data_IF_827375122018
#
_entry.id   IF_827375122018
#
_cell.length_a   1.000
_cell.length_b   1.000
_cell.length_c   1.000
_cell.angle_alpha   90.00
_cell.angle_beta   90.00
_cell.angle_gamma   90.00
#
_symmetry.space_group_name_H-M   'P 1'
#
loop_
_entity.id
_entity.type
_entity.pdbx_description
1 polymer ?
#
# COMPACT_ATOMS: atom_id res chain seq x y z
N UNK A 1 28.54 -19.43 -7.69
CA UNK A 1 28.05 -17.98 -7.18
C UNK A 1 26.36 -17.63 -6.95
N UNK A 2 26.35 -17.36 -6.47
CA UNK A 2 24.93 -16.54 -5.45
C UNK A 2 24.88 -15.42 -6.73
N UNK A 3 23.52 -15.60 -7.71
CA UNK A 3 22.96 -14.29 -7.91
C UNK A 3 21.88 -13.41 -7.47
N UNK A 4 22.34 -12.35 -6.64
CA UNK A 4 21.21 -11.65 -6.19
C UNK A 4 20.10 -11.54 -6.53
N UNK A 5 19.08 -11.56 -6.06
CA UNK A 5 17.99 -11.18 -6.84
C UNK A 5 16.83 -9.88 -5.66
N UNK A 6 16.54 -8.83 -6.24
CA UNK A 6 15.98 -7.81 -5.96
C UNK A 6 14.47 -7.98 -6.28
N UNK A 7 13.50 -8.76 -5.83
CA UNK A 7 11.82 -8.68 -6.18
C UNK A 7 11.31 -7.24 -5.56
N UNK A 8 10.16 -6.84 -6.29
CA UNK A 8 9.55 -5.36 -5.80
C UNK A 8 8.59 -5.80 -6.58
N UNK A 9 7.32 -5.81 -5.26
CA UNK A 9 5.57 -5.64 -5.63
C UNK A 9 5.25 -4.05 -6.07
N UNK A 10 4.73 -4.04 -7.02
CA UNK A 10 4.66 -2.35 -7.42
C UNK A 10 3.01 -2.36 -7.48
N UNK A 11 2.29 -2.89 -7.04
CA UNK A 11 0.61 -2.64 -6.89
C UNK A 11 0.51 -3.98 -6.16
N UNK A 12 -0.03 -3.23 -5.17
CA UNK A 12 -0.78 -4.17 -3.50
C UNK A 12 -1.79 -3.44 -3.22
N UNK A 13 -2.77 -3.76 -2.62
CA UNK A 13 -4.20 -3.12 -1.59
C UNK A 13 -3.32 -3.49 -0.28
N UNK A 14 -4.02 -2.85 0.46
CA UNK A 14 -4.30 -3.65 1.90
C UNK A 14 -5.78 -3.23 2.54
N UNK A 15 -6.08 -4.25 3.20
CA UNK A 15 -7.77 -3.92 3.83
C UNK A 15 -8.44 -2.84 4.60
N UNK A 16 -6.99 -1.99 5.13
CA UNK A 16 -7.15 -0.48 6.03
C UNK A 16 -7.61 0.55 4.80
N UNK A 17 -7.70 0.12 3.46
CA UNK A 17 -7.57 1.16 2.71
C UNK A 17 -8.71 0.75 0.86
N UNK A 18 -8.11 0.02 1.20
CA UNK A 18 -8.92 -1.13 -0.24
C UNK A 18 -9.92 -1.93 -0.10
N UNK A 19 -11.24 -1.53 -0.64
CA UNK A 19 -12.66 -2.97 -0.19
C UNK A 19 -11.98 -3.37 -1.09
N UNK A 20 -11.50 -4.17 -2.29
CA UNK A 20 -11.29 -5.48 -2.59
C UNK A 20 -9.94 -6.19 -1.72
N UNK A 21 -9.66 -5.61 -0.92
CA UNK A 21 -8.11 -6.43 -0.05
C UNK A 21 -8.91 -7.21 0.87
N UNK A 22 -8.18 -8.42 1.50
CA UNK A 22 -8.85 -9.09 2.65
C UNK A 22 -7.24 -9.06 3.46
N UNK A 23 -6.69 -8.79 3.55
CA UNK A 23 -5.11 -8.73 4.21
C UNK A 23 -4.91 -7.07 4.68
N UNK A 24 -3.81 -6.97 6.25
CA UNK A 24 -4.02 -5.77 6.41
C UNK A 24 -2.67 -5.63 5.95
N UNK A 25 -2.18 -4.31 6.67
CA UNK A 25 -0.62 -3.93 5.80
C UNK A 25 0.63 -4.81 6.52
N UNK A 26 0.07 -4.80 7.22
CA UNK A 26 1.41 -6.03 8.51
C UNK A 26 1.07 -7.58 7.76
N UNK A 27 0.21 -7.75 7.52
CA UNK A 27 0.14 -9.34 6.89
C UNK A 27 0.21 -9.45 5.55
N UNK A 28 0.24 -8.46 4.41
CA UNK A 28 0.64 -8.23 3.63
C UNK A 28 2.72 -8.13 3.94
N UNK A 29 3.30 -6.98 4.40
CA UNK A 29 4.48 -7.04 4.88
C UNK A 29 4.74 -8.49 4.97
N UNK A 30 4.50 -8.92 5.54
CA UNK A 30 5.18 -10.25 6.29
C UNK A 30 4.75 -11.42 5.20
N UNK A 31 3.88 -10.97 4.33
CA UNK A 31 3.37 -12.32 3.39
C UNK A 31 4.70 -11.94 2.24
N UNK A 32 4.90 -11.04 1.81
CA UNK A 32 6.02 -10.80 0.73
C UNK A 32 7.38 -11.32 1.14
N UNK A 33 8.10 -10.56 2.65
CA UNK A 33 9.15 -10.95 3.21
C UNK A 33 9.43 -12.43 3.11
N UNK A 34 8.10 -13.08 3.37
CA UNK A 34 8.55 -14.81 3.53
C UNK A 34 8.29 -15.50 2.26
N UNK A 35 7.89 -14.41 1.34
CA UNK A 35 7.71 -15.01 -0.33
C UNK A 35 9.51 -14.82 -0.99
N UNK A 36 10.20 -13.55 0.02
CA UNK A 36 11.22 -13.70 -0.49
C UNK A 36 11.51 -12.26 -1.71
N UNK A 37 10.60 -11.66 -0.86
CA UNK A 37 10.57 -10.03 -1.65
C UNK A 37 11.40 -9.31 -0.73
N UNK A 38 12.43 -8.39 -1.50
CA UNK A 38 12.96 -7.29 -1.21
C UNK A 38 12.13 -5.89 -0.55
N UNK A 39 10.88 -5.92 -1.50
CA UNK A 39 10.21 -4.63 -0.81
C UNK A 39 9.39 -4.49 -1.53
N UNK A 40 8.25 -3.75 -1.36
CA UNK A 40 7.11 -3.39 -1.60
C UNK A 40 6.19 -2.29 -1.69
N UNK A 41 5.23 -2.03 -2.88
CA UNK A 41 4.98 -0.69 -2.78
C UNK A 41 3.26 -0.50 -2.52
N UNK A 42 2.56 0.21 -1.86
CA UNK A 42 1.62 -0.06 -1.08
C UNK A 42 0.46 0.85 -1.82
N UNK A 43 -0.10 0.88 -2.77
CA UNK A 43 -0.91 1.35 -3.80
C UNK A 43 -2.15 1.33 -3.75
N UNK A 44 -3.08 1.62 -2.37
CA UNK A 44 -4.50 1.31 -2.36
C UNK A 44 -5.26 2.23 -2.92
N UNK A 45 -6.62 1.98 -2.97
CA UNK A 45 -7.49 2.45 -4.14
C UNK A 45 -7.88 3.90 -3.79
N UNK A 46 -7.82 5.01 -4.35
CA UNK A 46 -7.51 6.75 -3.98
C UNK A 46 -8.83 6.94 -3.61
N UNK A 47 -9.53 8.13 -3.30
CA UNK A 47 -10.97 8.55 -3.37
C UNK A 47 -11.72 8.28 -3.94
N UNK A 48 -11.76 8.43 -5.58
CA UNK A 48 -12.38 8.03 -6.80
C UNK A 48 -12.69 6.11 -6.97
N UNK A 49 -11.74 5.62 -6.47
CA UNK A 49 -11.76 4.64 -6.42
C UNK A 49 -12.68 3.28 -5.38
N UNK A 50 -12.08 2.14 -5.80
CA UNK A 50 -12.62 1.15 -4.76
C UNK A 50 -11.77 1.29 -3.38
N UNK A 51 -11.91 2.50 -2.47
CA UNK A 51 -11.67 2.53 -1.34
C UNK A 51 -12.77 2.08 -0.24
N UNK A 52 -12.15 2.00 0.85
CA UNK A 52 -12.88 1.48 1.94
C UNK A 52 -13.29 2.43 2.92
N UNK A 53 -12.33 3.80 2.42
CA UNK A 53 -12.02 4.35 4.06
C UNK A 53 -13.46 5.50 3.23
N UNK A 54 -14.13 5.80 4.27
CA UNK A 54 -15.40 6.86 4.30
C UNK A 54 -15.23 8.06 3.70
N UNK A 55 -15.93 8.19 3.05
CA UNK A 55 -15.27 9.45 1.77
C UNK A 55 -16.09 10.86 2.42
N UNK A 56 -17.33 10.52 3.59
CA UNK A 56 -17.66 11.71 4.03
C UNK A 56 -16.74 12.18 5.06
N UNK A 57 -15.81 11.61 5.70
CA UNK A 57 -15.04 12.28 6.22
C UNK A 57 -13.63 13.76 6.01
N UNK A 58 -13.86 14.43 6.79
CA UNK A 58 -12.98 15.43 6.59
C UNK A 58 -11.73 14.92 5.91
N UNK A 59 -11.09 16.21 4.99
CA UNK A 59 -10.14 15.32 3.97
C UNK A 59 -8.90 15.02 4.69
N UNK A 60 -8.87 15.95 6.01
CA UNK A 60 -7.51 15.20 6.61
C UNK A 60 -7.65 13.83 6.99
N UNK A 61 -8.56 13.70 7.77
CA UNK A 61 -9.06 12.84 8.51
C UNK A 61 -8.96 11.30 7.65
N UNK A 62 -9.20 11.85 6.54
CA UNK A 62 -9.47 10.58 5.37
C UNK A 62 -8.33 10.77 4.75
N UNK A 63 -7.37 11.28 4.36
CA UNK A 63 -5.86 11.18 3.98
C UNK A 63 -5.05 10.26 5.19
N UNK A 64 -5.42 10.96 6.23
CA UNK A 64 -4.79 9.80 7.55
C UNK A 64 -4.90 8.31 7.18
N UNK A 65 -6.38 8.23 7.23
CA UNK A 65 -6.94 6.65 7.31
C UNK A 65 -6.87 6.11 5.92
N UNK A 66 -6.35 6.65 4.91
CA UNK A 66 -5.71 6.56 3.83
C UNK A 66 -4.58 5.64 4.06
N UNK A 67 -3.73 6.59 4.51
CA UNK A 67 -2.25 5.86 4.65
C UNK A 67 -2.16 4.57 6.13
N UNK A 68 -3.14 4.73 6.49
CA UNK A 68 -2.62 3.47 7.57
C UNK A 68 -2.48 2.33 7.24
N UNK A 69 -2.88 1.38 5.55
CA UNK A 69 -2.42 0.55 5.38
C UNK A 69 -0.99 0.70 5.18
N UNK A 70 -0.56 1.36 4.65
CA UNK A 70 0.90 1.70 4.21
C UNK A 70 1.92 2.29 5.63
N UNK A 71 1.11 3.00 6.57
CA UNK A 71 2.10 2.61 7.93
C UNK A 71 2.15 1.87 8.63
N UNK A 72 1.29 0.46 8.36
CA UNK A 72 1.13 -0.52 9.25
C UNK A 72 2.34 -1.39 8.61
N UNK A 73 2.08 -1.30 7.47
CA UNK A 73 3.33 -2.06 6.79
C UNK A 73 4.34 -1.81 6.65
N UNK A 74 4.79 -0.10 6.72
CA UNK A 74 6.22 0.09 6.96
C UNK A 74 6.91 -0.41 8.09
N UNK A 75 5.49 -0.40 9.31
CA UNK A 75 6.30 -0.52 10.67
C UNK A 75 6.78 -1.93 10.59
N UNK A 76 5.87 -2.82 10.39
CA UNK A 76 6.18 -4.34 10.09
C UNK A 76 7.32 -4.65 9.39
N UNK A 77 7.51 -3.80 8.19
CA UNK A 77 8.47 -4.21 7.33
C UNK A 77 9.77 -3.55 7.96
N UNK A 78 10.07 -2.61 8.82
CA UNK A 78 11.31 -2.15 9.60
C UNK A 78 11.46 -3.23 10.97
N UNK A 79 10.39 -3.64 11.22
CA UNK A 79 10.35 -5.10 12.07
C UNK A 79 11.49 -6.48 11.28
N UNK A 80 10.95 -6.21 10.43
CA UNK A 80 11.28 -7.49 9.54
C UNK A 80 12.40 -7.75 8.05
N UNK A 81 12.83 -6.31 8.10
CA UNK A 81 13.85 -6.12 7.17
C UNK A 81 13.52 -6.19 5.68
N UNK A 82 11.92 -5.95 5.40
CA UNK A 82 11.42 -5.36 4.07
C UNK A 82 11.41 -3.69 3.98
N UNK A 83 11.71 -3.58 2.55
CA UNK A 83 11.55 -2.07 2.64
C UNK A 83 10.23 -1.92 1.82
N UNK A 84 9.10 -0.61 2.14
CA UNK A 84 7.93 -0.55 1.95
C UNK A 84 7.72 0.90 1.88
N UNK A 85 7.09 1.00 0.19
CA UNK A 85 7.33 2.47 -0.06
C UNK A 85 5.54 3.30 -0.74
N UNK A 86 5.63 3.93 -0.54
CA UNK A 86 4.29 4.76 -0.45
C UNK A 86 3.70 5.17 -1.88
N UNK A 87 2.41 5.01 -2.63
CA UNK A 87 1.86 5.49 -3.70
C UNK A 87 0.48 5.15 -3.58
N UNK A 88 -0.25 4.99 -4.57
CA UNK A 88 -1.66 4.80 -4.49
C UNK A 88 -2.03 4.44 -5.99
N UNK A 89 -3.51 3.81 -5.99
CA UNK A 89 -4.12 3.50 -7.34
C UNK A 89 -5.13 4.70 -7.33
N UNK A 90 -5.05 5.48 -8.05
CA UNK A 90 -6.12 6.59 -8.85
C UNK A 90 -6.46 6.24 -9.83
N UNK A 91 -8.55 6.23 -9.87
CA UNK A 91 -9.44 6.75 -10.43
C UNK A 91 -9.35 7.97 -11.52
N UNK A 92 -9.38 8.02 -12.56
CA UNK A 92 -10.28 9.06 -13.32
C UNK A 92 -10.78 8.63 -14.45
N UNK A 93 -12.73 9.22 -14.33
CA UNK A 93 -13.03 8.82 -15.78
C UNK A 93 -12.91 6.76 -16.13
N UNK A 94 -13.16 6.08 -14.97
CA UNK A 94 -12.56 4.56 -15.28
C UNK A 94 -11.86 4.17 -15.61
N UNK A 95 -10.40 5.31 -15.62
CA UNK A 95 -9.09 4.72 -15.86
C UNK A 95 -8.37 4.77 -14.69
N UNK A 96 -7.92 3.23 -14.07
CA UNK A 96 -6.95 3.10 -12.50
C UNK A 96 -5.99 3.49 -13.54
N UNK A 97 -5.06 3.97 -12.56
CA UNK A 97 -3.47 4.08 -12.71
C UNK A 97 -2.51 4.24 -11.63
N UNK A 98 -1.63 3.43 -11.61
CA UNK A 98 -0.65 3.90 -9.92
C UNK A 98 0.17 4.81 -10.47
N UNK A 99 0.16 5.82 -9.33
CA UNK A 99 0.90 6.63 -8.86
C UNK A 99 2.21 6.43 -7.84
N UNK A 100 3.79 6.96 -8.02
CA UNK A 100 4.31 6.72 -7.14
C UNK A 100 4.94 8.08 -6.80
N UNK A 101 6.15 7.74 -5.51
CA UNK A 101 7.21 9.03 -5.64
C UNK A 101 6.67 10.29 -5.01
N UNK A 102 4.97 10.36 -4.49
CA UNK A 102 4.58 11.24 -3.39
C UNK A 102 4.49 10.64 -2.05
N UNK A 103 4.43 11.56 -1.40
CA UNK A 103 4.23 11.26 0.10
C UNK A 103 2.51 12.24 0.61
N UNK A 104 2.22 12.04 1.83
CA UNK A 104 1.31 12.24 2.62
C UNK A 104 1.15 13.73 2.14
N UNK A 105 2.29 14.85 2.43
CA UNK A 105 1.55 15.80 2.29
C UNK A 105 1.13 17.23 1.60
#
# INVERSE_FOLDING_TARGET
>A
METQRYLYETHMHTSEASACAGSTGAQMARAYKEAGYTGIIVTDHFFYGNTSVDRSLPWEEWVRRFCLGYEHAKAEGERIGLSVFFGWEACYEGTEFLVYGLDQA
#
